data_IF_103039909215
#
_entry.id   IF_103039909215
#
_cell.length_a   1.000
_cell.length_b   1.000
_cell.length_c   1.000
_cell.angle_alpha   90.00
_cell.angle_beta   90.00
_cell.angle_gamma   90.00
#
_symmetry.space_group_name_H-M   'P 1'
#
loop_
_entity.id
_entity.type
_entity.pdbx_description
1 polymer ?
#
# COMPACT_ATOMS: atom_id res chain seq x y z
N UNK A 1 52.25 -47.11 -38.91
CA UNK A 1 51.76 -48.15 -37.70
C UNK A 1 51.40 -47.52 -36.66
N UNK A 2 50.51 -47.02 -35.70
CA UNK A 2 50.53 -46.92 -34.72
C UNK A 2 51.38 -45.92 -33.82
N UNK A 3 50.61 -44.72 -33.31
CA UNK A 3 51.65 -44.05 -31.88
C UNK A 3 50.83 -42.18 -32.34
N UNK A 4 50.38 -41.98 -33.36
CA UNK A 4 50.07 -40.46 -32.92
C UNK A 4 48.60 -39.97 -32.91
N UNK A 5 47.42 -40.57 -32.41
CA UNK A 5 45.84 -40.28 -32.29
C UNK A 5 45.24 -40.68 -30.89
N UNK A 6 46.41 -40.12 -29.82
CA UNK A 6 46.17 -40.57 -28.37
C UNK A 6 45.45 -39.32 -27.43
N UNK A 7 45.68 -37.96 -28.49
CA UNK A 7 45.85 -36.76 -27.50
C UNK A 7 44.83 -35.50 -27.76
N UNK A 8 43.63 -36.31 -28.72
CA UNK A 8 43.01 -35.46 -29.83
C UNK A 8 41.34 -35.97 -28.76
N UNK A 9 41.33 -36.81 -28.14
CA UNK A 9 40.05 -37.38 -27.38
C UNK A 9 39.98 -37.21 -25.94
N UNK A 10 40.31 -36.00 -25.33
CA UNK A 10 39.25 -35.14 -24.55
C UNK A 10 39.17 -33.82 -24.79
N UNK A 11 38.17 -34.03 -25.80
CA UNK A 11 37.10 -33.00 -25.76
C UNK A 11 36.11 -32.55 -24.58
N UNK A 12 36.50 -32.43 -23.30
CA UNK A 12 35.67 -32.29 -22.14
C UNK A 12 36.29 -32.52 -20.89
N UNK A 13 37.75 -32.64 -20.87
CA UNK A 13 38.58 -32.99 -19.70
C UNK A 13 38.14 -31.80 -18.19
N UNK A 14 37.21 -33.11 -17.40
CA UNK A 14 37.53 -32.56 -16.08
C UNK A 14 38.79 -32.21 -15.80
N UNK A 15 38.76 -31.04 -15.01
CA UNK A 15 40.11 -29.77 -14.40
C UNK A 15 40.44 -31.21 -13.67
N UNK A 16 42.38 -31.23 -13.90
CA UNK A 16 43.47 -32.08 -13.30
C UNK A 16 43.37 -32.01 -11.58
N UNK A 17 42.69 -31.00 -11.14
CA UNK A 17 42.37 -30.33 -10.15
C UNK A 17 41.09 -30.42 -9.51
N UNK A 18 40.74 -30.93 -8.50
CA UNK A 18 39.37 -30.50 -7.75
C UNK A 18 38.75 -28.91 -7.52
N UNK A 19 39.47 -28.32 -7.54
CA UNK A 19 39.62 -26.82 -7.06
C UNK A 19 38.61 -26.06 -8.13
N UNK A 20 38.55 -25.95 -9.37
CA UNK A 20 37.71 -25.24 -10.05
C UNK A 20 35.93 -25.24 -9.60
N UNK A 21 35.98 -26.85 -9.57
CA UNK A 21 34.40 -27.69 -9.55
C UNK A 21 34.06 -27.20 -8.10
N UNK A 22 34.89 -27.14 -6.88
CA UNK A 22 34.78 -26.53 -5.38
C UNK A 22 34.45 -25.28 -5.58
N UNK A 23 35.12 -24.63 -6.47
CA UNK A 23 34.77 -22.66 -6.78
C UNK A 23 33.41 -22.95 -7.22
N UNK A 24 33.12 -23.05 -8.37
CA UNK A 24 31.58 -23.36 -9.01
C UNK A 24 30.58 -23.24 -7.98
N UNK A 25 30.96 -25.04 -7.31
CA UNK A 25 30.30 -25.19 -6.36
C UNK A 25 29.55 -24.08 -5.37
N UNK A 26 30.81 -23.53 -4.44
CA UNK A 26 30.73 -22.69 -3.77
C UNK A 26 29.75 -21.26 -4.35
N UNK A 27 30.46 -20.46 -5.17
CA UNK A 27 29.88 -19.98 -6.36
C UNK A 27 28.20 -20.08 -6.54
N UNK A 28 27.84 -20.77 -6.72
CA UNK A 28 26.61 -21.39 -6.62
C UNK A 28 25.71 -21.42 -5.75
N UNK A 29 26.08 -21.81 -4.33
CA UNK A 29 25.39 -22.29 -2.86
C UNK A 29 25.79 -20.89 -2.65
N UNK A 30 26.54 -19.70 -2.74
CA UNK A 30 26.63 -18.37 -2.34
C UNK A 30 25.42 -18.16 -2.87
N UNK A 31 25.14 -17.72 -4.03
CA UNK A 31 24.17 -17.19 -5.15
C UNK A 31 22.86 -17.59 -4.67
N UNK A 32 22.54 -18.91 -4.30
CA UNK A 32 21.23 -19.66 -3.89
C UNK A 32 21.09 -18.62 -2.23
N UNK A 33 21.93 -18.75 -1.09
CA UNK A 33 22.04 -17.93 -0.18
C UNK A 33 21.74 -16.39 -0.52
N UNK A 34 22.58 -15.62 -1.27
CA UNK A 34 22.01 -14.34 -1.65
C UNK A 34 20.78 -14.42 -1.96
N UNK A 35 20.41 -14.96 -2.53
CA UNK A 35 18.57 -14.80 -3.87
C UNK A 35 17.84 -15.48 -2.13
N UNK A 36 17.97 -16.58 -1.80
CA UNK A 36 17.12 -16.56 -0.26
C UNK A 36 17.30 -15.29 0.37
N UNK A 37 18.45 -15.26 0.89
CA UNK A 37 18.61 -13.81 2.40
C UNK A 37 17.33 -12.49 1.25
N UNK A 38 17.73 -12.38 -0.01
CA UNK A 38 16.76 -11.65 -0.87
C UNK A 38 15.40 -11.29 -0.77
N UNK A 39 14.88 -12.86 -0.86
CA UNK A 39 13.67 -12.95 -0.67
C UNK A 39 13.09 -12.78 0.73
N UNK A 40 13.80 -13.49 1.69
CA UNK A 40 13.22 -12.99 2.87
C UNK A 40 13.65 -11.78 3.32
N UNK A 41 14.29 -10.99 3.30
CA UNK A 41 14.10 -9.40 3.67
C UNK A 41 13.07 -8.91 2.76
N UNK A 42 12.70 -9.28 1.18
CA UNK A 42 11.17 -8.59 0.67
C UNK A 42 10.37 -9.02 1.30
N UNK A 43 10.08 -10.44 1.60
CA UNK A 43 8.91 -11.13 2.39
C UNK A 43 8.69 -10.13 4.12
N UNK A 44 10.14 -9.93 4.62
CA UNK A 44 9.98 -9.20 6.09
C UNK A 44 9.67 -7.83 5.59
N UNK A 45 9.60 -6.95 4.73
CA UNK A 45 9.28 -5.63 4.34
C UNK A 45 8.40 -5.70 4.39
N UNK A 46 7.70 -6.53 3.45
CA UNK A 46 6.18 -6.58 2.21
C UNK A 46 5.04 -6.93 4.41
N UNK A 47 5.81 -7.48 5.28
CA UNK A 47 4.80 -7.61 6.39
C UNK A 47 5.08 -6.56 7.37
N UNK A 48 6.34 -5.96 7.32
CA UNK A 48 6.37 -5.00 7.83
C UNK A 48 5.62 -4.24 7.74
N UNK A 49 5.47 -3.32 6.58
CA UNK A 49 4.23 -2.39 6.08
C UNK A 49 3.29 -2.47 6.24
N UNK A 50 2.71 -4.05 5.73
CA UNK A 50 1.35 -4.36 6.38
C UNK A 50 1.02 -4.41 7.71
N UNK A 51 1.55 -4.65 8.56
CA UNK A 51 1.78 -3.97 10.25
C UNK A 51 1.78 -2.94 10.49
N UNK A 52 2.54 -1.63 10.13
CA UNK A 52 2.26 -0.59 10.41
C UNK A 52 1.53 0.06 9.49
N UNK A 53 0.87 -0.54 8.40
CA UNK A 53 -0.79 -0.05 7.92
C UNK A 53 -1.67 -0.26 8.84
N UNK A 54 -1.81 -1.50 9.34
CA UNK A 54 -2.65 -2.15 9.91
C UNK A 54 -2.94 -1.43 11.77
N UNK A 55 -1.74 -1.05 12.19
CA UNK A 55 -1.69 0.02 13.39
C UNK A 55 -2.18 1.07 13.38
N UNK A 56 -1.37 1.84 12.26
CA UNK A 56 -2.07 2.70 11.78
C UNK A 56 -3.19 3.43 11.25
N UNK A 57 -4.49 1.99 10.59
CA UNK A 57 -5.66 2.47 10.67
C UNK A 57 -6.24 2.32 11.81
N UNK A 58 -5.76 1.30 12.43
CA UNK A 58 -6.55 1.21 14.08
C UNK A 58 -6.12 2.47 14.97
N UNK A 59 -5.16 2.98 14.84
CA UNK A 59 -5.39 4.07 15.98
C UNK A 59 -6.07 5.57 15.08
N UNK A 60 -6.22 5.37 14.05
CA UNK A 60 -7.04 6.45 13.16
C UNK A 60 -8.38 6.49 13.81
N UNK A 61 -8.80 4.88 13.59
CA UNK A 61 -10.27 4.45 14.10
C UNK A 61 -10.22 4.54 15.83
N UNK A 62 -9.41 4.69 16.39
CA UNK A 62 -9.50 5.01 18.26
C UNK A 62 -10.15 5.86 18.65
N UNK A 63 -9.48 6.96 17.92
CA UNK A 63 -9.70 8.28 17.84
C UNK A 63 -11.33 9.10 18.24
N UNK A 64 -11.84 8.91 16.89
CA UNK A 64 -13.26 9.08 16.43
C UNK A 64 -14.04 8.19 17.31
N UNK A 65 -13.96 6.63 17.70
CA UNK A 65 -14.54 6.20 18.36
C UNK A 65 -14.95 6.40 19.95
N UNK A 66 -13.14 7.14 20.41
CA UNK A 66 -13.37 7.29 21.53
C UNK A 66 -14.51 8.85 21.56
N UNK A 67 -14.13 9.58 21.04
CA UNK A 67 -15.38 11.25 21.10
C UNK A 67 -16.65 10.24 20.67
N UNK A 68 -17.34 9.28 19.78
CA UNK A 68 -18.66 9.12 19.78
C UNK A 68 -19.17 8.50 21.23
N UNK A 69 -18.04 7.55 22.22
CA UNK A 69 -18.28 7.14 23.18
C UNK A 69 -18.27 8.08 24.15
N UNK A 70 -17.59 9.17 24.57
CA UNK A 70 -17.34 10.32 25.24
C UNK A 70 -18.72 10.79 25.21
N UNK A 71 -18.95 11.41 24.04
CA UNK A 71 -20.39 12.47 23.93
C UNK A 71 -21.52 11.38 23.79
N UNK A 72 -21.88 9.90 23.79
CA UNK A 72 -22.74 9.18 23.94
C UNK A 72 -23.09 9.07 25.64
N UNK A 73 -21.90 8.67 26.21
CA UNK A 73 -21.77 8.69 27.68
C UNK A 73 -22.23 9.93 28.17
N UNK A 74 -21.83 11.12 27.95
CA UNK A 74 -22.26 12.71 28.31
C UNK A 74 -24.12 12.77 28.46
N UNK A 75 -24.60 12.64 26.74
CA UNK A 75 -25.87 12.26 26.35
C UNK A 75 -26.49 11.35 27.66
N UNK A 76 -26.07 10.33 27.88
CA UNK A 76 -26.52 8.99 28.66
C UNK A 76 -26.83 9.19 30.32
N UNK A 77 -25.09 10.23 30.68
CA UNK A 77 -25.36 10.68 32.31
C UNK A 77 -26.01 11.98 32.58
N UNK A 78 -26.74 12.43 31.77
CA UNK A 78 -27.73 14.24 31.62
C UNK A 78 -26.51 14.90 32.02
N UNK A 79 -25.25 15.03 31.61
CA UNK A 79 -24.35 15.64 31.96
C UNK A 79 -24.08 17.16 31.16
N UNK A 80 -25.27 16.97 30.20
CA UNK A 80 -25.62 18.41 29.47
C UNK A 80 -26.22 19.37 30.20
N UNK A 81 -25.97 20.43 29.61
CA UNK A 81 -26.99 21.71 30.22
C UNK A 81 -28.10 22.08 29.50
N UNK A 82 -27.99 22.24 28.32
CA UNK A 82 -28.85 22.31 27.52
C UNK A 82 -29.31 21.86 26.31
N UNK A 83 -30.21 22.40 25.76
CA UNK A 83 -31.06 21.22 24.49
C UNK A 83 -29.49 21.83 23.58
N UNK A 84 -29.19 23.24 23.28
CA UNK A 84 -28.08 23.38 22.42
C UNK A 84 -26.79 22.18 22.33
N UNK A 85 -26.43 22.25 23.65
CA UNK A 85 -25.42 21.13 24.17
C UNK A 85 -25.42 19.92 23.55
N UNK A 86 -26.84 19.34 23.58
CA UNK A 86 -27.62 18.43 23.34
C UNK A 86 -27.41 17.95 21.49
N UNK A 87 -27.90 18.71 20.91
CA UNK A 87 -27.71 18.67 19.51
C UNK A 87 -26.04 18.73 19.06
N UNK A 88 -25.67 19.69 19.81
CA UNK A 88 -23.76 19.54 19.26
C UNK A 88 -23.12 18.40 19.71
N UNK A 89 -23.51 17.47 20.75
CA UNK A 89 -23.43 16.42 21.06
C UNK A 89 -24.05 15.13 19.70
N UNK A 90 -25.17 15.36 19.59
CA UNK A 90 -25.36 14.44 18.57
C UNK A 90 -24.81 14.64 17.28
N UNK A 91 -24.43 16.00 16.81
CA UNK A 91 -24.08 16.32 15.55
C UNK A 91 -22.48 15.96 15.81
N UNK A 92 -21.47 15.92 16.63
CA UNK A 92 -20.41 15.37 16.83
C UNK A 92 -20.55 13.83 16.53
N UNK A 93 -21.34 12.89 17.52
CA UNK A 93 -21.41 11.66 17.20
C UNK A 93 -21.71 11.31 15.94
N UNK A 94 -22.52 12.18 15.02
CA UNK A 94 -22.98 11.97 13.42
C UNK A 94 -21.98 12.17 12.57
N UNK A 95 -21.03 13.38 12.67
CA UNK A 95 -19.84 13.33 12.41
C UNK A 95 -18.62 12.18 12.42
N UNK A 96 -18.16 11.78 14.21
CA UNK A 96 -17.21 10.97 13.89
C UNK A 96 -17.84 9.42 13.34
N UNK A 97 -19.36 9.03 13.52
CA UNK A 97 -19.57 7.86 12.67
C UNK A 97 -19.37 8.17 10.88
N UNK A 98 -19.63 9.09 9.89
CA UNK A 98 -19.39 9.14 9.40
C UNK A 98 -18.37 9.44 9.11
N UNK A 99 -17.27 9.95 9.87
CA UNK A 99 -15.64 9.90 9.47
C UNK A 99 -15.06 8.51 9.62
N UNK A 100 -15.41 7.12 10.69
CA UNK A 100 -15.30 5.73 10.81
C UNK A 100 -15.73 5.02 9.15
N UNK A 101 -17.20 5.40 8.85
CA UNK A 101 -17.31 4.76 7.61
C UNK A 101 -16.67 5.11 6.55
N UNK A 102 -15.95 6.74 6.49
CA UNK A 102 -15.20 6.53 5.45
C UNK A 102 -13.51 6.57 5.66
N UNK A 103 -13.39 6.01 6.82
CA UNK A 103 -12.04 5.52 6.94
C UNK A 103 -12.28 3.68 6.39
N UNK A 104 -13.27 3.05 6.65
CA UNK A 104 -13.39 1.70 6.81
C UNK A 104 -13.36 1.60 5.20
N UNK A 105 -14.40 2.44 4.44
CA UNK A 105 -14.39 2.16 2.92
C UNK A 105 -13.08 2.68 2.04
N UNK A 106 -12.50 3.64 2.47
CA UNK A 106 -10.92 3.39 1.95
C UNK A 106 -10.33 1.70 2.35
N UNK A 107 -9.69 1.82 3.41
CA UNK A 107 -9.57 0.32 4.07
C UNK A 107 -10.10 -0.52 2.96
N UNK A 108 -11.14 -0.67 2.80
CA UNK A 108 -11.69 -1.97 1.80
C UNK A 108 -11.26 -1.52 0.21
N UNK A 109 -11.22 -0.65 -0.25
CA UNK A 109 -11.09 0.03 -1.50
C UNK A 109 -9.15 -0.81 -1.31
N UNK A 110 -8.36 0.09 -0.55
CA UNK A 110 -7.22 -0.42 -0.72
C UNK A 110 -7.00 -1.77 -0.49
N UNK A 111 -7.83 -2.70 0.36
CA UNK A 111 -7.80 -4.25 0.36
C UNK A 111 -7.93 -4.88 -1.35
N UNK A 112 -8.51 -4.22 -1.62
CA UNK A 112 -9.23 -4.67 -3.04
C UNK A 112 -8.41 -4.32 -4.05
N UNK A 113 -7.76 -3.38 -4.10
CA UNK A 113 -6.76 -2.72 -5.02
C UNK A 113 -5.67 -3.53 -5.09
N UNK A 114 -5.09 -3.55 -3.93
CA UNK A 114 -4.00 -4.51 -3.62
C UNK A 114 -4.03 -6.56 -4.42
N UNK A 115 -5.15 -6.32 -4.55
CA UNK A 115 -5.82 -8.12 -5.21
C UNK A 115 -6.05 -7.78 -6.56
N UNK A 116 -6.64 -6.55 -7.36
CA UNK A 116 -6.87 -6.60 -8.74
C UNK A 116 -5.26 -5.73 -9.76
N UNK A 117 -4.68 -6.43 -9.91
CA UNK A 117 -4.11 -5.56 -11.53
C UNK A 117 -4.95 -5.24 -12.39
N UNK A 118 -4.88 -3.81 -12.01
CA UNK A 118 -5.68 -2.39 -12.52
C UNK A 118 -5.06 -2.89 -14.37
N UNK A 119 -5.79 -3.62 -14.76
CA UNK A 119 -5.65 -3.32 -16.31
C UNK A 119 -6.04 -2.02 -16.98
N UNK A 120 -4.91 -1.35 -17.17
CA UNK A 120 -4.79 -0.27 -17.69
C UNK A 120 -4.88 -0.73 -19.11
N UNK A 121 -6.46 0.52 -19.87
CA UNK A 121 -5.78 0.40 -21.50
C UNK A 121 -5.54 1.81 -21.70
N UNK A 122 -4.41 2.21 -22.01
CA UNK A 122 -4.03 3.40 -22.74
C UNK A 122 -4.79 3.85 -24.07
N UNK A 123 -5.59 5.26 -23.86
CA UNK A 123 -6.07 5.50 -25.42
C UNK A 123 -6.06 6.94 -25.03
N UNK A 124 -5.51 7.06 -26.56
CA UNK A 124 -5.47 9.02 -26.62
C UNK A 124 -6.55 9.71 -26.15
N UNK A 125 -6.31 10.07 -24.75
CA UNK A 125 -7.44 10.99 -24.38
C UNK A 125 -7.21 12.69 -24.35
N UNK A 126 -7.96 13.45 -24.77
CA UNK A 126 -7.84 14.91 -24.43
C UNK A 126 -7.50 15.19 -23.48
N UNK A 127 -6.78 15.58 -22.84
CA UNK A 127 -6.65 16.09 -21.30
C UNK A 127 -7.48 17.16 -20.97
N UNK A 128 -7.92 18.48 -21.87
CA UNK A 128 -7.83 19.88 -21.19
C UNK A 128 -9.37 19.67 -21.23
N UNK A 129 -10.74 18.59 -21.96
CA UNK A 129 -11.73 18.60 -21.41
C UNK A 129 -11.88 17.54 -20.32
N UNK A 130 -11.11 16.81 -20.22
CA UNK A 130 -11.34 16.08 -18.92
C UNK A 130 -10.90 16.96 -17.23
N UNK A 131 -10.12 17.56 -17.54
CA UNK A 131 -9.41 18.45 -16.72
C UNK A 131 -10.59 19.80 -16.23
N UNK A 132 -11.17 20.00 -17.40
CA UNK A 132 -12.29 21.36 -17.48
C UNK A 132 -13.53 20.77 -17.10
N UNK A 133 -13.71 19.45 -16.67
CA UNK A 133 -15.28 18.79 -16.27
C UNK A 133 -14.91 18.66 -15.46
N UNK A 134 -13.70 18.19 -14.40
CA UNK A 134 -13.63 18.48 -13.01
C UNK A 134 -13.49 19.82 -12.58
N UNK A 135 -12.77 20.44 -12.95
CA UNK A 135 -12.79 22.27 -12.63
C UNK A 135 -14.48 22.61 -12.98
N UNK A 136 -15.15 22.55 -13.82
CA UNK A 136 -16.77 22.31 -13.48
C UNK A 136 -17.39 21.88 -12.25
N UNK A 137 -17.04 21.09 -11.92
CA UNK A 137 -17.78 19.84 -11.11
C UNK A 137 -17.20 20.35 -9.32
N UNK A 138 -16.14 21.09 -9.07
CA UNK A 138 -15.56 21.68 -7.76
C UNK A 138 -16.02 23.00 -7.86
N UNK A 139 -16.36 23.70 -9.00
CA UNK A 139 -16.85 25.38 -8.72
C UNK A 139 -18.03 25.41 -8.04
N UNK A 140 -19.22 24.91 -7.54
CA UNK A 140 -19.70 25.31 -6.33
C UNK A 140 -18.90 25.33 -4.96
N UNK A 141 -18.27 24.45 -4.95
CA UNK A 141 -17.39 23.97 -3.87
C UNK A 141 -16.13 25.51 -3.37
N UNK A 142 -15.69 25.77 -4.65
CA UNK A 142 -14.38 26.27 -4.61
C UNK A 142 -15.17 27.76 -4.03
N UNK A 143 -16.36 28.07 -5.15
CA UNK A 143 -17.28 29.29 -4.71
C UNK A 143 -17.66 29.43 -3.29
N UNK A 144 -18.22 28.67 -2.53
CA UNK A 144 -18.11 28.14 -0.97
C UNK A 144 -17.36 28.45 -0.12
N UNK A 145 -16.22 28.57 -0.62
CA UNK A 145 -14.90 28.49 0.27
C UNK A 145 -14.24 29.56 -0.14
N UNK A 146 -14.24 30.74 -1.35
CA UNK A 146 -13.95 32.02 -1.78
C UNK A 146 -12.68 31.65 -2.56
N UNK A 147 -12.28 30.39 -3.39
CA UNK A 147 -11.24 29.61 -3.99
C UNK A 147 -11.40 30.05 -5.47
N UNK A 148 -10.34 29.84 -5.96
CA UNK A 148 -10.22 29.81 -7.62
C UNK A 148 -9.53 28.87 -8.22
N UNK A 149 -10.24 28.37 -9.27
CA UNK A 149 -9.75 26.83 -9.71
C UNK A 149 -9.29 27.63 -11.04
N UNK A 150 -8.20 26.99 -11.33
CA UNK A 150 -7.53 26.97 -13.17
C UNK A 150 -6.77 26.21 -13.68
N UNK A 151 -7.05 25.47 -14.73
CA UNK A 151 -6.43 24.84 -15.63
C UNK A 151 -5.57 25.44 -16.47
N UNK A 152 -4.09 25.57 -16.89
CA UNK A 152 -3.12 25.97 -17.88
C UNK A 152 -2.21 25.04 -18.25
#
# INVERSE_FOLDING_TARGET
>A
MRGAIADKLIIGGLPRSRLPLILGLLGLTAALIGTALFQLRRESQLTRLRTDFISGVSHELRTPLAQIRMFSETLTLGRVRSDEERHRSLAIIDQEARRLTHLVENLLHFSRSERQTTHITPEPTALAPLVQEVIDGFAPLAAARGARLSAS
#
